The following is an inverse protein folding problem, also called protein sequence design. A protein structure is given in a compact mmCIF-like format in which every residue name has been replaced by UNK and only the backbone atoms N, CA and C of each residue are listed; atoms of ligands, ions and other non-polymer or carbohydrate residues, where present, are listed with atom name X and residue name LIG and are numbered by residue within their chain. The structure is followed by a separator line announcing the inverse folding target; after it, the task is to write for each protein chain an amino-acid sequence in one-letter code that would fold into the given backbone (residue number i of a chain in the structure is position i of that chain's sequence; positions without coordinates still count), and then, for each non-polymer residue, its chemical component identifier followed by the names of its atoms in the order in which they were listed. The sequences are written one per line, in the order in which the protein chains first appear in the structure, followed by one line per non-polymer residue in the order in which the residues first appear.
data_IF_332261101275
#
_entry.id   IF_332261101275
#
_cell.length_a   1.000
_cell.length_b   1.000
_cell.length_c   1.000
_cell.angle_alpha   90.00
_cell.angle_beta   90.00
_cell.angle_gamma   90.00
#
_symmetry.space_group_name_H-M   'P 1'
#
loop_
_entity.id
_entity.type
_entity.pdbx_description
1 polymer ?
#
# COMPACT_ATOMS: atom_id res chain seq x y z
N UNK A 1 -10.22 -20.66 19.04
CA UNK A 1 -10.45 -20.20 17.66
C UNK A 1 -9.28 -19.13 17.59
N UNK A 2 -8.22 -19.08 17.18
CA UNK A 2 -7.43 -18.34 16.63
C UNK A 2 -8.08 -17.77 15.05
N UNK A 3 -8.58 -16.44 15.00
CA UNK A 3 -8.68 -15.41 13.62
C UNK A 3 -7.32 -15.52 12.87
N UNK A 4 -7.26 -16.29 11.78
CA UNK A 4 -6.11 -16.13 11.25
C UNK A 4 -6.21 -14.71 10.70
N UNK A 5 -5.76 -13.80 11.52
CA UNK A 5 -5.58 -12.30 10.94
C UNK A 5 -4.92 -11.71 9.89
N UNK A 6 -4.37 -12.74 9.22
CA UNK A 6 -3.94 -12.18 7.66
C UNK A 6 -4.37 -11.65 6.50
N UNK A 7 -5.80 -12.79 6.73
CA UNK A 7 -6.69 -12.12 5.36
C UNK A 7 -7.26 -10.88 5.40
N UNK A 8 -7.83 -10.53 6.62
CA UNK A 8 -9.10 -9.34 7.22
C UNK A 8 -7.79 -8.35 7.35
N UNK A 9 -6.63 -8.47 7.79
CA UNK A 9 -5.51 -7.07 8.06
C UNK A 9 -5.24 -6.35 6.58
N UNK A 10 -5.01 -7.46 5.99
CA UNK A 10 -4.54 -7.47 4.21
C UNK A 10 -5.17 -6.52 3.83
N UNK A 11 -7.05 -6.64 3.65
CA UNK A 11 -7.66 -6.07 3.44
C UNK A 11 -7.97 -4.96 3.61
N UNK A 12 -7.76 -4.96 5.08
CA UNK A 12 -7.95 -3.26 5.51
C UNK A 12 -6.41 -2.51 5.29
N UNK A 13 -5.81 -3.24 3.95
CA UNK A 13 -4.33 -2.29 3.78
C UNK A 13 -4.86 -1.73 2.67
N UNK A 14 -4.84 -3.34 1.98
CA UNK A 14 -5.28 -3.13 0.12
C UNK A 14 -6.60 -2.20 -0.63
N UNK A 15 -7.36 -2.04 0.51
CA UNK A 15 -8.56 -1.31 0.22
C UNK A 15 -8.47 0.06 0.37
N UNK A 16 -8.29 0.87 1.76
CA UNK A 16 -7.74 2.35 1.49
C UNK A 16 -6.54 2.81 0.24
N UNK A 17 -5.81 1.68 0.57
CA UNK A 17 -4.54 2.18 -0.52
C UNK A 17 -5.13 2.31 -2.07
N UNK A 18 -6.10 1.20 -2.41
CA UNK A 18 -6.31 1.20 -4.20
C UNK A 18 -7.45 2.36 -4.08
N UNK A 19 -8.26 2.98 -2.88
CA UNK A 19 -8.90 3.93 -3.00
C UNK A 19 -7.98 5.27 -3.07
N UNK A 20 -7.05 5.65 -2.50
CA UNK A 20 -6.34 6.58 -2.37
C UNK A 20 -5.79 6.90 -3.90
N UNK A 21 -5.06 5.63 -4.31
CA UNK A 21 -4.57 5.40 -5.59
C UNK A 21 -5.91 6.07 -7.17
N UNK A 22 -7.36 5.58 -6.89
CA UNK A 22 -8.23 5.98 -7.62
C UNK A 22 -8.59 7.29 -7.41
N UNK A 23 -8.20 8.18 -5.98
CA UNK A 23 -8.51 9.72 -6.33
C UNK A 23 -6.77 10.31 -7.14
N UNK A 24 -6.17 9.69 -6.34
CA UNK A 24 -4.67 10.35 -7.41
C UNK A 24 -4.73 10.31 -8.71
N UNK A 25 -5.55 8.94 -8.93
CA UNK A 25 -5.26 9.19 -10.57
C UNK A 25 -6.00 9.91 -11.30
N UNK A 26 -7.81 10.06 -10.62
CA UNK A 26 -8.32 11.01 -10.94
C UNK A 26 -7.81 13.01 -11.24
N UNK A 27 -6.50 12.74 -10.71
CA UNK A 27 -5.86 14.29 -10.75
C UNK A 27 -5.05 13.90 -12.03
N UNK A 28 -4.72 12.89 -12.56
CA UNK A 28 -3.68 12.58 -13.67
C UNK A 28 -3.99 13.52 -14.70
N UNK A 29 -4.67 13.57 -15.14
CA UNK A 29 -5.47 14.74 -16.25
C UNK A 29 -4.85 16.25 -16.18
N UNK A 30 -4.62 16.62 -14.99
CA UNK A 30 -4.71 18.02 -14.58
C UNK A 30 -3.00 18.02 -14.52
N UNK A 31 -2.11 16.85 -13.53
CA UNK A 31 -1.03 16.78 -13.24
C UNK A 31 0.07 16.29 -14.82
N UNK A 32 -0.53 15.79 -15.81
CA UNK A 32 0.07 14.87 -16.51
C UNK A 32 1.01 15.92 -17.82
N UNK A 33 0.11 16.95 -18.12
CA UNK A 33 0.63 18.32 -18.85
C UNK A 33 1.57 19.11 -18.22
N UNK A 34 1.49 18.72 -17.11
CA UNK A 34 2.30 19.90 -15.98
C UNK A 34 4.08 19.36 -15.90
N UNK A 35 3.87 17.88 -15.91
CA UNK A 35 5.10 17.08 -15.29
C UNK A 35 5.48 16.57 -16.55
N UNK A 36 5.16 16.05 -17.43
CA UNK A 36 5.52 14.84 -18.27
C UNK A 36 5.32 15.41 -20.18
N UNK A 37 4.77 16.39 -19.99
CA UNK A 37 4.66 17.55 -21.58
C UNK A 37 6.31 17.90 -22.22
N UNK A 38 6.29 17.57 -23.35
CA UNK A 38 7.29 18.18 -23.75
C UNK A 38 7.38 19.60 -24.90
N UNK A 39 5.58 20.29 -24.45
CA UNK A 39 5.45 21.41 -24.81
C UNK A 39 5.11 22.09 -23.20
N UNK A 40 5.67 23.44 -23.19
CA UNK A 40 4.85 24.54 -22.30
C UNK A 40 3.78 24.25 -21.84
N UNK A 41 3.39 24.03 -20.77
CA UNK A 41 2.08 24.05 -20.40
C UNK A 41 1.19 25.34 -20.25
N UNK A 42 0.15 25.60 -21.27
CA UNK A 42 -0.29 26.92 -21.21
C UNK A 42 -1.21 27.10 -19.80
N UNK A 43 -0.74 28.81 -19.88
CA UNK A 43 -1.36 29.78 -18.40
C UNK A 43 -2.83 28.78 -18.32
N UNK A 44 -3.78 28.78 -18.91
CA UNK A 44 -5.33 28.52 -18.53
C UNK A 44 -5.15 26.96 -18.77
N UNK A 45 -4.06 25.93 -18.70
CA UNK A 45 -4.01 24.57 -18.21
C UNK A 45 -4.24 25.25 -16.32
N UNK A 46 -3.12 25.62 -15.86
CA UNK A 46 -2.80 26.09 -14.75
C UNK A 46 -3.99 26.42 -14.04
N UNK A 47 -4.72 27.80 -14.74
CA UNK A 47 -6.19 28.02 -14.17
C UNK A 47 -7.33 27.04 -13.79
N UNK A 48 -7.05 26.13 -14.85
CA UNK A 48 -7.99 24.46 -14.90
C UNK A 48 -7.56 24.06 -13.38
N UNK A 49 -6.63 23.58 -13.63
CA UNK A 49 -6.08 22.86 -12.24
C UNK A 49 -5.67 23.50 -11.01
N UNK A 50 -5.89 24.94 -10.71
CA UNK A 50 -6.15 26.04 -9.66
C UNK A 50 -8.07 25.37 -9.09
N UNK A 51 -8.54 25.98 -10.01
CA UNK A 51 -9.96 25.71 -10.18
C UNK A 51 -10.57 24.41 -9.13
N UNK A 52 -9.85 23.54 -10.40
CA UNK A 52 -10.22 21.87 -9.62
C UNK A 52 -10.07 22.01 -8.32
N UNK A 53 -8.43 22.19 -7.65
CA UNK A 53 -8.22 22.24 -6.46
C UNK A 53 -8.96 23.25 -5.35
N UNK A 54 -9.51 24.29 -5.86
CA UNK A 54 -9.92 24.67 -4.81
C UNK A 54 -11.30 24.13 -4.89
N UNK A 55 -12.11 23.85 -6.02
CA UNK A 55 -13.51 23.15 -5.51
C UNK A 55 -13.40 21.58 -4.56
N UNK A 56 -12.07 21.23 -4.98
CA UNK A 56 -11.59 20.14 -3.78
C UNK A 56 -11.59 20.83 -2.82
N UNK A 57 -10.89 21.63 -2.38
CA UNK A 57 -10.53 22.42 -0.68
C UNK A 57 -12.08 22.87 -0.73
N UNK A 58 -13.01 23.65 -1.24
CA UNK A 58 -13.98 23.89 -0.72
C UNK A 58 -15.43 22.96 -0.56
N UNK A 59 -14.89 21.51 -0.83
CA UNK A 59 -15.63 20.30 -0.24
C UNK A 59 -16.12 20.19 0.76
N UNK A 60 -17.09 19.98 1.03
CA UNK A 60 -18.08 19.90 2.74
C UNK A 60 -17.07 18.87 3.18
N UNK A 61 -17.11 19.31 4.43
CA UNK A 61 -16.32 19.03 5.66
C UNK A 61 -16.40 17.03 5.75
N UNK A 62 -17.44 16.80 5.32
CA UNK A 62 -17.80 15.09 5.89
C UNK A 62 -16.39 14.45 4.75
N UNK A 63 -16.25 14.87 2.95
CA UNK A 63 -15.16 14.33 2.48
C UNK A 63 -13.55 13.88 3.05
N UNK A 64 -13.24 15.26 3.55
CA UNK A 64 -11.86 14.62 4.05
C UNK A 64 -12.04 14.05 5.35
N UNK A 65 -13.41 13.70 6.36
CA UNK A 65 -13.05 13.44 7.47
C UNK A 65 -13.39 12.06 6.80
N UNK A 66 -13.98 11.60 5.80
CA UNK A 66 -14.03 10.04 5.02
C UNK A 66 -12.86 9.88 4.83
N UNK A 67 -12.25 10.67 4.10
CA UNK A 67 -10.48 10.58 3.76
C UNK A 67 -10.30 10.36 5.06
N UNK A 68 -9.86 10.80 6.14
CA UNK A 68 -9.04 10.85 7.19
C UNK A 68 -9.18 8.87 7.68
N UNK A 69 -10.48 8.83 7.62
CA UNK A 69 -11.03 7.79 8.32
C UNK A 69 -10.28 5.99 7.69
N UNK A 70 -10.38 6.28 6.30
CA UNK A 70 -9.97 5.58 5.05
C UNK A 70 -8.61 5.63 5.33
N UNK A 71 -7.21 6.34 5.67
CA UNK A 71 -6.11 6.13 5.89
C UNK A 71 -5.85 6.14 7.97
N UNK A 72 -6.94 6.08 8.28
CA UNK A 72 -6.74 5.53 9.74
C UNK A 72 -6.88 4.15 9.79
N UNK A 73 -7.74 3.80 8.71
CA UNK A 73 -8.04 1.90 8.67
C UNK A 73 -6.90 1.02 7.70
N UNK A 74 -6.49 2.02 6.98
CA UNK A 74 -4.83 1.66 6.23
C UNK A 74 -3.86 1.10 7.35
N UNK A 75 -3.54 2.29 8.09
CA UNK A 75 -2.40 2.34 9.07
C UNK A 75 -3.08 1.27 10.26
N UNK A 76 -4.30 1.03 10.70
CA UNK A 76 -4.42 0.23 11.68
C UNK A 76 -4.50 -1.51 11.11
N UNK A 77 -4.94 -1.39 9.69
CA UNK A 77 -4.37 -2.84 8.81
C UNK A 77 -3.02 -3.46 9.43
N UNK A 78 -1.74 -2.39 8.99
CA UNK A 78 -0.23 -2.17 9.16
C UNK A 78 -0.19 -2.93 10.46
N UNK A 79 -0.61 -1.58 11.29
CA UNK A 79 -0.04 -2.16 12.70
C UNK A 79 -0.36 -3.22 13.23
N UNK A 80 -2.00 -3.94 12.97
CA UNK A 80 -2.33 -4.94 13.18
C UNK A 80 -1.69 -6.35 12.64
N UNK A 81 -0.96 -6.26 11.37
CA UNK A 81 -0.11 -7.54 10.81
C UNK A 81 1.25 -7.02 11.31
N UNK A 82 1.98 -6.17 12.15
CA UNK A 82 3.27 -6.26 12.80
C UNK A 82 3.07 -6.69 13.94
N UNK A 83 1.69 -7.04 14.49
CA UNK A 83 1.63 -7.42 16.21
C UNK A 83 2.30 -8.90 16.43
N UNK A 84 1.94 -9.38 15.34
CA UNK A 84 2.37 -11.00 15.27
C UNK A 84 3.77 -11.14 14.79
N UNK A 85 5.28 -11.02 14.94
CA UNK A 85 6.41 -11.12 13.92
C UNK A 85 6.32 -12.46 13.45
N UNK A 86 6.29 -12.65 12.09
CA UNK A 86 7.09 -13.77 11.75
C UNK A 86 8.53 -12.82 11.13
N UNK A 87 9.49 -13.41 10.59
CA UNK A 87 10.28 -13.25 9.91
C UNK A 87 9.52 -12.34 8.55
N UNK A 88 9.19 -12.84 7.66
CA UNK A 88 8.30 -12.74 6.55
C UNK A 88 7.36 -10.93 6.79
N UNK A 89 6.58 -10.98 7.97
CA UNK A 89 5.51 -9.80 8.20
C UNK A 89 6.69 -8.50 8.72
N UNK A 90 7.91 -8.99 9.13
CA UNK A 90 9.15 -7.79 9.59
C UNK A 90 9.52 -7.16 8.13
N UNK A 91 9.91 -8.13 7.16
CA UNK A 91 10.57 -7.12 6.41
C UNK A 91 9.27 -6.78 5.29
N UNK A 92 8.36 -7.53 4.66
CA UNK A 92 7.33 -6.86 4.19
C UNK A 92 6.62 -5.60 4.84
N UNK A 93 5.65 -6.23 5.65
CA UNK A 93 4.57 -4.90 6.62
C UNK A 93 5.38 -4.50 7.22
N UNK A 94 6.76 -3.87 7.65
CA UNK A 94 7.54 -3.41 8.29
C UNK A 94 8.04 -2.49 7.51
N UNK A 95 8.55 -2.86 5.68
CA UNK A 95 8.70 -1.70 4.54
C UNK A 95 7.08 -0.75 4.64
N UNK A 96 6.06 -1.85 4.74
CA UNK A 96 5.03 -1.47 3.66
C UNK A 96 4.48 -0.33 5.01
N UNK A 97 4.77 -0.57 6.32
CA UNK A 97 4.41 0.70 7.18
C UNK A 97 5.48 1.95 7.05
N UNK A 98 6.99 1.90 6.63
CA UNK A 98 7.75 2.64 6.39
C UNK A 98 6.89 4.08 5.37
N UNK A 99 6.39 3.24 3.85
CA UNK A 99 6.07 3.71 2.90
C UNK A 99 5.26 4.51 3.30
N UNK A 100 4.20 3.53 4.14
CA UNK A 100 2.64 4.17 4.41
C UNK A 100 2.60 5.49 5.12
N UNK A 101 3.69 5.67 5.85
CA UNK A 101 4.06 6.54 6.65
C UNK A 101 4.89 7.57 5.85
N UNK A 102 5.35 7.62 5.16
CA UNK A 102 6.25 8.31 4.41
C UNK A 102 4.44 9.20 3.53
N UNK A 103 4.04 8.24 2.64
CA UNK A 103 3.18 8.63 1.83
C UNK A 103 1.71 10.07 2.95
N UNK A 104 1.60 9.69 4.13
CA UNK A 104 0.58 10.52 5.33
C UNK A 104 1.52 11.76 5.59
N UNK A 105 2.81 11.86 5.27
CA UNK A 105 3.93 13.02 5.19
C UNK A 105 3.95 13.53 4.18
N UNK A 106 3.89 13.27 3.02
CA UNK A 106 3.72 13.74 2.23
C UNK A 106 1.97 14.64 1.77
N UNK A 107 1.50 13.68 2.19
CA UNK A 107 -0.30 14.17 2.37
C UNK A 107 -0.46 15.56 3.38
N UNK A 108 -0.28 15.12 4.42
CA UNK A 108 -0.37 16.28 5.10
C UNK A 108 1.10 17.59 4.63
N UNK A 109 2.00 17.38 4.95
CA UNK A 109 3.05 18.57 4.20
C UNK A 109 3.01 19.18 3.57
N UNK A 110 2.67 18.23 2.09
CA UNK A 110 2.42 18.67 0.75
C UNK A 110 0.88 18.93 0.32
N UNK A 111 0.28 18.13 0.32
CA UNK A 111 -1.02 18.12 -0.25
C UNK A 111 -1.94 18.90 0.84
N UNK A 112 -2.10 18.73 1.65
CA UNK A 112 -3.22 19.59 2.67
C UNK A 112 -2.58 21.13 2.46
N UNK A 113 -1.59 21.21 2.76
CA UNK A 113 -0.84 22.47 2.46
C UNK A 113 -0.69 23.73 1.53
N UNK A 114 -0.46 22.41 0.25
CA UNK A 114 -0.75 22.73 -0.68
C UNK A 114 -2.52 23.63 -1.47
N UNK A 115 -3.13 22.57 -0.97
CA UNK A 115 -5.02 22.90 -1.11
C UNK A 115 -5.44 24.26 -0.09
N UNK A 116 -4.55 24.33 1.49
CA UNK A 116 -5.01 25.55 1.94
C UNK A 116 -4.53 27.32 0.87
N UNK A 117 -3.40 26.92 0.74
CA UNK A 117 -2.19 28.22 0.10
C UNK A 117 -2.77 28.44 -1.60
N UNK A 118 -3.51 27.79 -2.56
CA UNK A 118 -4.10 27.74 -3.26
C UNK A 118 -5.12 28.20 -3.37
N UNK A 119 -6.46 27.76 -2.29
CA UNK A 119 -7.59 27.96 -2.26
C UNK A 119 -7.60 29.51 -1.60
N UNK A 120 -6.42 29.79 -0.75
CA UNK A 120 -6.02 31.07 -0.07
C UNK A 120 -5.80 32.29 -1.14
N UNK A 121 -5.26 31.69 -2.07
CA UNK A 121 -4.76 32.51 -3.54
C UNK A 121 -3.61 33.61 -3.16
N UNK A 122 -3.00 32.57 -2.69
CA UNK A 122 -1.82 33.41 -1.84
C UNK A 122 -0.59 32.47 -2.37
N UNK A 123 0.03 33.01 -2.97
CA UNK A 123 1.65 32.65 -4.01
C UNK A 123 2.86 33.75 -3.94
N UNK A 124 3.61 33.27 -4.14
CA UNK A 124 5.42 34.03 -4.12
C UNK A 124 4.98 35.03 -3.31
N UNK A 125 5.21 36.56 -3.19
CA UNK A 125 5.78 37.46 -1.94
C UNK A 125 4.60 37.55 -1.11
N UNK A 126 3.28 37.27 -1.38
CA UNK A 126 1.89 37.33 -0.48
C UNK A 126 2.46 36.18 1.13
N UNK A 127 3.48 35.50 0.64
CA UNK A 127 4.27 34.14 1.79
C UNK A 127 5.15 34.70 2.64
N UNK A 128 5.81 35.87 1.85
CA UNK A 128 7.01 36.15 2.53
C UNK A 128 6.72 36.58 4.07
N UNK A 129 7.43 35.99 4.79
CA UNK A 129 7.32 36.43 6.55
C UNK A 129 8.52 37.73 6.73
N UNK A 130 9.13 38.20 5.79
CA UNK A 130 10.47 38.65 5.96
C UNK A 130 10.94 39.19 4.93
N UNK A 131 11.29 40.28 4.45
CA UNK A 131 12.40 40.88 3.04
C UNK A 131 13.33 39.38 2.79
N UNK A 132 13.70 38.95 3.46
CA UNK A 132 15.17 37.82 3.25
C UNK A 132 14.72 36.65 2.49
N UNK A 133 12.92 36.42 2.47
CA UNK A 133 12.27 35.30 1.48
C UNK A 133 12.02 35.45 0.33
N UNK A 134 11.67 36.83 0.23
CA UNK A 134 11.50 37.33 -1.41
C UNK A 134 12.15 36.88 -2.43
N UNK A 135 12.10 36.15 -2.96
CA UNK A 135 12.74 35.87 -4.10
C UNK A 135 13.17 34.19 -4.27
N UNK A 136 12.76 33.81 -2.93
CA UNK A 136 13.22 31.96 -2.68
C UNK A 136 11.56 31.79 -2.94
N UNK A 137 10.54 32.26 -3.11
CA UNK A 137 9.55 31.88 -2.52
C UNK A 137 8.73 31.38 -4.03
N UNK A 138 7.81 29.88 -4.07
CA UNK A 138 7.46 29.61 -5.33
C UNK A 138 6.68 30.59 -6.13
N UNK A 139 6.66 30.91 -7.35
CA UNK A 139 5.36 30.98 -8.24
C UNK A 139 4.00 30.65 -7.91
N UNK A 140 2.95 31.00 -8.64
CA UNK A 140 1.68 30.19 -8.93
C UNK A 140 1.89 29.10 -9.74
N UNK A 141 2.67 29.00 -10.68
CA UNK A 141 2.76 27.75 -11.75
C UNK A 141 3.89 27.10 -10.61
N UNK A 142 4.53 26.97 -10.35
CA UNK A 142 5.87 26.27 -9.50
C UNK A 142 5.44 25.79 -8.53
N UNK A 143 4.40 26.81 -7.31
CA UNK A 143 3.29 25.73 -6.59
C UNK A 143 2.64 24.76 -6.95
N UNK A 144 2.27 25.04 -7.81
CA UNK A 144 1.29 23.93 -8.70
C UNK A 144 2.44 23.19 -9.49
N UNK A 145 3.21 23.17 -9.62
CA UNK A 145 3.96 21.69 -10.14
C UNK A 145 4.69 21.13 -8.78
N UNK A 146 4.67 21.81 -7.92
CA UNK A 146 4.96 21.29 -6.97
C UNK A 146 3.87 20.30 -6.21
N UNK A 147 2.95 20.81 -6.23
CA UNK A 147 1.36 19.86 -5.87
C UNK A 147 1.86 18.65 -6.85
N UNK A 148 1.22 19.13 -8.20
CA UNK A 148 1.58 17.35 -9.03
C UNK A 148 2.16 16.60 -9.12
N UNK A 149 3.74 17.20 -8.85
CA UNK A 149 5.06 16.50 -8.42
C UNK A 149 4.34 15.49 -6.85
N UNK A 150 3.86 16.22 -6.00
CA UNK A 150 3.87 15.69 -4.55
C UNK A 150 2.27 14.76 -4.69
N UNK A 151 1.43 14.41 -5.49
CA UNK A 151 0.65 13.58 -6.18
C UNK A 151 0.80 12.49 -6.42
N UNK A 152 1.98 12.51 -7.47
CA UNK A 152 3.19 12.12 -8.18
C UNK A 152 3.51 10.63 -7.30
N UNK A 153 4.24 11.25 -6.53
CA UNK A 153 5.33 11.05 -5.13
C UNK A 153 4.26 10.07 -4.11
N UNK A 154 3.16 10.49 -4.24
CA UNK A 154 2.11 9.78 -3.02
C UNK A 154 1.72 8.63 -3.87
N UNK A 155 1.57 8.48 -5.20
CA UNK A 155 0.81 7.15 -6.25
C UNK A 155 2.20 6.31 -6.34
N UNK A 156 3.39 6.84 -6.68
CA UNK A 156 5.03 5.95 -6.18
C UNK A 156 4.95 5.43 -4.81
N UNK A 157 4.80 5.60 -3.51
CA UNK A 157 5.02 4.76 -2.41
C UNK A 157 3.79 4.51 -1.99
N UNK A 158 2.08 4.38 -2.81
CA UNK A 158 0.99 3.95 -1.97
C UNK A 158 0.97 2.67 -3.16
N UNK A 159 1.26 2.76 -4.82
CA UNK A 159 1.48 1.69 -5.70
C UNK A 159 2.87 0.71 -4.98
N UNK A 160 4.14 1.58 -4.04
CA UNK A 160 5.14 0.66 -3.36
C UNK A 160 4.37 -0.49 -1.96
N UNK A 161 3.53 0.20 -1.46
CA UNK A 161 2.55 -0.49 -0.39
C UNK A 161 2.01 -1.61 -1.08
N UNK A 162 1.65 -1.84 -2.33
CA UNK A 162 0.56 -2.47 -3.22
C UNK A 162 1.54 -3.78 -3.40
N UNK A 163 2.33 -3.21 -3.99
CA UNK A 163 3.33 -4.19 -4.55
C UNK A 163 4.12 -4.87 -3.13
N UNK A 164 4.30 -4.70 -2.03
CA UNK A 164 4.72 -5.37 -0.77
C UNK A 164 4.08 -6.53 -0.30
N UNK A 165 2.27 -5.93 -0.52
CA UNK A 165 1.26 -6.59 -0.06
C UNK A 165 1.04 -7.94 -1.14
N UNK A 166 1.62 -7.58 -2.39
CA UNK A 166 1.45 -8.68 -2.98
C UNK A 166 2.55 -9.38 -3.16
N UNK A 167 3.43 -9.15 -2.80
CA UNK A 167 5.21 -9.55 -2.55
C UNK A 167 5.36 -10.53 -1.29
N UNK A 168 3.82 -10.39 -0.29
CA UNK A 168 4.03 -10.98 0.93
C UNK A 168 2.75 -11.68 0.58
N UNK A 169 1.92 -11.33 0.19
CA UNK A 169 1.00 -12.72 -0.27
C UNK A 169 1.42 -13.71 -1.22
N UNK A 170 2.33 -13.88 -2.10
CA UNK A 170 2.91 -14.78 -2.62
C UNK A 170 3.96 -15.56 -1.94
N UNK A 171 5.10 -15.03 -1.56
CA UNK A 171 5.44 -15.54 -0.64
C UNK A 171 4.88 -16.48 0.26
N UNK A 172 4.02 -16.03 1.27
CA UNK A 172 2.88 -16.85 2.44
C UNK A 172 2.40 -18.07 1.29
N UNK A 173 1.92 -17.91 0.37
CA UNK A 173 0.99 -18.61 -0.75
C UNK A 173 2.50 -20.09 -1.13
N UNK A 174 3.47 -19.77 -1.29
CA UNK A 174 5.08 -20.45 -2.15
C UNK A 174 4.87 -20.80 -0.65
N UNK A 175 5.40 -20.69 0.66
CA UNK A 175 5.63 -21.69 1.43
C UNK A 175 4.21 -22.43 2.53
N UNK A 176 3.33 -21.96 1.60
CA UNK A 176 1.92 -23.10 1.89
C UNK A 176 2.04 -24.22 1.32
N UNK A 177 2.38 -23.94 0.11
CA UNK A 177 3.22 -25.27 -1.08
C UNK A 177 4.07 -26.31 -0.63
N UNK A 178 4.92 -25.34 -0.11
CA UNK A 178 5.96 -26.27 0.44
C UNK A 178 5.50 -27.04 1.12
N UNK A 179 4.65 -26.56 2.67
CA UNK A 179 3.98 -27.31 3.47
C UNK A 179 3.48 -28.46 3.17
N UNK A 180 2.85 -28.07 2.02
CA UNK A 180 1.45 -29.22 2.05
C UNK A 180 2.10 -30.27 1.00
N UNK A 181 3.58 -29.65 0.48
CA UNK A 181 4.16 -31.16 -0.37
C UNK A 181 5.21 -32.17 0.76
N UNK A 182 5.59 -31.42 1.99
CA UNK A 182 6.32 -31.87 3.12
C UNK A 182 5.56 -32.88 3.87
N UNK A 183 4.03 -32.66 3.68
CA UNK A 183 3.37 -33.21 4.68
C UNK A 183 2.50 -34.36 3.99
N UNK A 184 2.72 -34.03 2.33
CA UNK A 184 2.38 -35.33 1.62
C UNK A 184 3.29 -36.61 1.47
N UNK A 185 4.64 -35.79 1.26
CA UNK A 185 5.69 -36.76 1.33
C UNK A 185 5.73 -37.51 2.73
N UNK A 186 5.20 -37.05 3.67
CA UNK A 186 5.47 -37.72 4.82
C UNK A 186 4.11 -38.51 5.49
N UNK A 187 3.00 -38.12 4.76
CA UNK A 187 1.82 -39.13 4.87
C UNK A 187 2.02 -40.01 3.77
N UNK A 188 2.54 -39.76 2.61
CA UNK A 188 2.53 -40.87 2.03
C UNK A 188 4.05 -42.07 2.29
N UNK A 189 4.74 -41.68 2.84
CA UNK A 189 6.27 -42.46 3.60
C UNK A 189 5.81 -43.17 4.70
N UNK A 190 4.71 -42.82 5.43
CA UNK A 190 3.97 -43.36 6.63
C UNK A 190 2.97 -44.14 5.88
N UNK A 191 2.28 -43.96 5.02
CA UNK A 191 1.49 -44.79 4.45
C UNK A 191 1.90 -46.47 4.18
N UNK A 192 3.66 -45.73 3.19
CA UNK A 192 4.34 -46.88 2.91
C UNK A 192 4.67 -47.70 3.37
N UNK A 193 5.32 -47.50 4.78
CA UNK A 193 6.17 -48.15 5.67
C UNK A 193 4.45 -48.88 6.91
N UNK A 194 3.41 -48.39 6.53
CA UNK A 194 2.20 -48.93 7.81
C UNK A 194 1.68 -50.35 6.34
N UNK A 195 2.17 -50.26 5.10
CA UNK A 195 1.65 -51.10 4.35
C UNK A 195 2.64 -52.24 3.97
N UNK A 196 3.65 -51.97 4.47
CA UNK A 196 5.03 -53.26 4.59
C UNK A 196 5.09 -53.63 5.98
N UNK A 197 4.74 -52.88 6.91
CA UNK A 197 4.55 -53.56 8.42
C UNK A 197 3.28 -55.15 8.63
N UNK A 198 2.22 -54.41 8.04
CA UNK A 198 0.98 -55.41 7.48
C UNK A 198 1.31 -56.63 6.88
N UNK A 199 2.11 -56.17 5.37
CA UNK A 199 2.60 -57.03 4.32
C UNK A 199 3.53 -58.49 5.16
N UNK A 200 4.40 -57.93 5.75
CA UNK A 200 5.58 -58.70 6.52
C UNK A 200 4.60 -59.24 7.79
N UNK A 201 3.61 -58.92 8.55
CA UNK A 201 2.94 -59.63 9.50
C UNK A 201 2.22 -60.45 9.24
N UNK A 202 1.43 -60.52 7.81
CA UNK A 202 0.84 -61.74 7.40
C UNK A 202 1.96 -62.66 6.75
N UNK A 203 2.80 -62.75 6.03
CA UNK A 203 3.69 -63.87 5.81
C UNK A 203 3.99 -63.97 6.93
N UNK A 204 4.39 -63.65 8.12
CA UNK A 204 5.23 -64.31 9.11
C UNK A 204 4.23 -65.75 10.12
N UNK A 205 2.87 -65.15 9.45
CA UNK A 205 1.88 -65.88 9.65
C UNK A 205 1.56 -67.25 9.18
N UNK A 206 1.85 -67.22 7.65
CA UNK A 206 1.38 -68.31 6.93
C UNK A 206 2.47 -69.36 7.08
N UNK A 207 4.14 -69.07 7.36
CA UNK A 207 5.30 -69.67 7.48
C UNK A 207 5.00 -71.08 9.09
N UNK A 208 4.16 -70.43 10.14
CA UNK A 208 4.04 -71.04 11.33
C UNK A 208 2.72 -72.53 10.91
N UNK A 209 2.14 -72.62 9.83
CA UNK A 209 1.57 -73.56 9.70
C UNK A 209 1.49 -74.72 8.86
N UNK A 210 2.79 -74.83 8.63
CA UNK A 210 3.45 -75.56 7.71
C UNK A 210 3.95 -77.22 8.62
N UNK A 211 4.78 -76.60 9.99
CA UNK A 211 5.46 -77.43 10.83
C UNK A 211 4.14 -78.24 11.40
N UNK A 212 3.75 -79.25 11.00
CA UNK A 212 3.42 -80.63 12.04
C UNK A 212 2.72 -81.74 10.97
#
# INVERSE_FOLDING_TARGET
MAFRTGPFATFLIVCPTAFFLGIIFSLLPYDYPILWSNVPTPATHYDYFEAHLRFLHASPPLIPRILHIVIFLGLLGLIMKLYKPSESNMLFDGASLVLYMCGITVYIANIVKGLRLVSAGKYGEDLASNDEDRGQILGREDSLKVLAASNTILALVLVGVLVLQAGQWYAERKDAQEVEDMNGKKGAAAGEAEAEAVSSAVKGKGGAKKRN
#
